data_IF_464062916885
#
_entry.id   IF_464062916885
#
_cell.length_a   1.000
_cell.length_b   1.000
_cell.length_c   1.000
_cell.angle_alpha   90.00
_cell.angle_beta   90.00
_cell.angle_gamma   90.00
#
_symmetry.space_group_name_H-M   'P 1'
#
loop_
_entity.id
_entity.type
_entity.pdbx_description
1 polymer ?
#
# COMPACT_ATOMS: atom_id res chain seq x y z
N UNK A 1 -16.14 -23.26 -11.23
CA UNK A 1 -15.27 -23.50 -9.91
C UNK A 1 -16.04 -23.06 -8.63
N UNK A 2 -15.68 -23.33 -7.56
CA UNK A 2 -16.42 -22.92 -6.24
C UNK A 2 -16.08 -21.47 -6.24
N UNK A 3 -16.41 -20.93 -5.69
CA UNK A 3 -16.53 -19.47 -5.17
C UNK A 3 -15.34 -19.44 -3.91
N UNK A 4 -14.74 -18.77 -3.92
CA UNK A 4 -13.21 -18.79 -2.81
C UNK A 4 -14.03 -17.27 -1.76
N UNK A 5 -13.74 -17.50 -0.69
CA UNK A 5 -14.17 -16.19 0.41
C UNK A 5 -13.38 -15.87 0.70
N UNK A 6 -13.25 -13.95 0.65
CA UNK A 6 -11.72 -13.40 0.40
C UNK A 6 -12.36 -12.21 1.98
N UNK A 7 -11.05 -12.46 2.83
CA UNK A 7 -11.46 -11.36 3.69
C UNK A 7 -10.44 -10.52 3.23
N UNK A 8 -11.08 -8.68 3.27
CA UNK A 8 -10.04 -7.51 3.16
C UNK A 8 -9.99 -6.71 4.67
N UNK A 9 -8.76 -6.67 4.90
CA UNK A 9 -9.15 -5.65 6.61
C UNK A 9 -8.81 -4.43 5.63
N UNK A 10 -9.18 -3.47 6.82
CA UNK A 10 -8.75 -2.04 6.21
C UNK A 10 -9.51 -1.60 4.96
N UNK A 11 -10.75 -2.14 5.10
CA UNK A 11 -11.80 -1.82 3.64
C UNK A 11 -11.97 0.01 3.17
N UNK A 12 -11.77 0.78 4.36
CA UNK A 12 -12.48 1.87 4.37
C UNK A 12 -10.83 2.70 4.08
N UNK A 13 -9.83 2.28 3.74
CA UNK A 13 -8.37 2.66 3.47
C UNK A 13 -8.56 2.73 1.84
N UNK A 14 -7.38 3.30 1.17
CA UNK A 14 -7.27 3.54 0.01
C UNK A 14 -7.24 2.08 -0.87
N UNK A 15 -6.59 1.62 -0.41
CA UNK A 15 -6.48 0.01 -1.12
C UNK A 15 -7.61 -0.46 -0.48
N UNK A 16 -8.36 -0.93 -0.08
CA UNK A 16 -9.59 -1.33 0.83
C UNK A 16 -10.50 -0.85 -0.24
N UNK A 17 -10.68 0.30 -0.76
CA UNK A 17 -11.83 1.33 -1.70
C UNK A 17 -11.46 0.30 -3.33
N UNK A 18 -10.13 0.15 -3.67
CA UNK A 18 -9.86 0.20 -4.88
C UNK A 18 -9.71 -2.23 -4.94
N UNK A 19 -9.72 -2.21 -3.87
CA UNK A 19 -9.94 -4.09 -3.65
C UNK A 19 -11.49 -4.22 -4.17
N UNK A 20 -12.83 -3.26 -3.21
CA UNK A 20 -13.93 -3.20 -3.57
C UNK A 20 -14.05 -3.31 -5.35
N UNK A 21 -13.65 -1.94 -6.10
CA UNK A 21 -13.49 -1.64 -7.13
C UNK A 21 -13.27 -2.87 -7.90
N UNK A 22 -12.14 -3.72 -7.78
CA UNK A 22 -11.76 -4.34 -8.26
C UNK A 22 -12.60 -5.96 -8.73
N UNK A 23 -13.22 -5.76 -7.57
CA UNK A 23 -13.69 -7.39 -6.89
C UNK A 23 -14.74 -7.02 -7.47
N UNK A 24 -15.43 -6.15 -7.52
CA UNK A 24 -17.19 -5.85 -7.64
C UNK A 24 -17.54 -6.90 -8.97
N UNK A 25 -16.86 -7.29 -9.52
CA UNK A 25 -17.37 -8.28 -11.07
C UNK A 25 -16.92 -9.61 -10.51
N UNK A 26 -15.94 -10.07 -10.34
CA UNK A 26 -15.26 -10.97 -10.22
C UNK A 26 -16.20 -12.33 -9.51
N UNK A 27 -16.33 -13.09 -10.31
CA UNK A 27 -16.99 -14.36 -10.09
C UNK A 27 -16.18 -15.31 -9.20
N UNK A 28 -14.85 -15.11 -9.19
CA UNK A 28 -14.29 -16.65 -8.51
C UNK A 28 -14.04 -16.27 -7.11
N UNK A 29 -14.49 -14.83 -6.48
CA UNK A 29 -14.20 -13.94 -5.66
C UNK A 29 -15.44 -13.64 -4.60
N UNK A 30 -15.62 -14.53 -3.17
CA UNK A 30 -16.99 -13.48 -2.50
C UNK A 30 -15.99 -12.38 -1.70
N UNK A 31 -15.68 -11.61 -2.17
CA UNK A 31 -15.11 -10.51 -0.82
C UNK A 31 -15.85 -9.92 0.33
N UNK A 32 -15.36 -10.26 1.95
CA UNK A 32 -15.77 -9.47 2.87
C UNK A 32 -15.34 -8.77 3.48
N UNK A 33 -15.45 -7.60 3.49
CA UNK A 33 -14.47 -6.35 3.77
C UNK A 33 -14.52 -6.20 5.27
N UNK A 34 -13.73 -5.82 5.69
CA UNK A 34 -13.78 -5.26 6.53
C UNK A 34 -12.99 -4.02 7.29
N UNK A 35 -13.77 -3.37 8.68
CA UNK A 35 -12.67 -2.11 9.17
C UNK A 35 -13.17 -2.16 10.70
N UNK A 36 -12.41 -1.48 11.24
CA UNK A 36 -13.28 -0.94 12.78
C UNK A 36 -14.56 -0.31 13.05
N UNK A 37 -14.75 0.31 11.76
CA UNK A 37 -16.37 1.10 11.56
C UNK A 37 -16.68 1.47 10.33
N UNK A 38 -17.60 1.36 9.87
CA UNK A 38 -18.15 1.78 8.47
C UNK A 38 -19.67 1.03 8.51
N UNK A 39 -20.45 1.71 7.61
CA UNK A 39 -21.52 0.95 6.83
C UNK A 39 -21.33 -0.08 5.82
N UNK A 40 -21.89 -1.31 5.96
CA UNK A 40 -21.88 -2.15 4.65
C UNK A 40 -20.69 -2.99 4.50
N UNK A 41 -19.61 -3.20 5.64
CA UNK A 41 -18.25 -3.61 6.11
C UNK A 41 -18.85 -4.34 7.15
N UNK A 42 -17.92 -5.72 7.50
CA UNK A 42 -17.40 -6.55 9.09
C UNK A 42 -17.42 -5.38 9.84
N UNK A 43 -17.73 -4.72 11.06
CA UNK A 43 -16.79 -3.95 11.77
C UNK A 43 -15.84 -5.26 12.49
N UNK A 44 -14.74 -5.08 12.27
CA UNK A 44 -13.59 -6.02 13.15
C UNK A 44 -12.42 -4.85 13.48
N UNK A 45 -11.87 -5.19 14.56
CA UNK A 45 -10.74 -5.05 15.03
C UNK A 45 -9.23 -6.20 14.70
N UNK A 46 -8.52 -5.88 13.98
CA UNK A 46 -7.64 -6.94 13.66
C UNK A 46 -6.52 -7.49 14.77
N UNK A 47 -6.64 -6.31 15.84
CA UNK A 47 -5.87 -6.80 16.97
C UNK A 47 -6.33 -7.69 18.23
N UNK A 48 -7.89 -8.00 17.43
CA UNK A 48 -8.53 -8.91 18.73
C UNK A 48 -8.77 -10.37 18.03
N UNK A 49 -7.94 -10.84 18.21
CA UNK A 49 -7.46 -12.59 17.87
C UNK A 49 -8.64 -12.92 17.93
N UNK A 50 -9.65 -12.85 18.60
CA UNK A 50 -11.21 -13.92 19.07
C UNK A 50 -12.04 -13.00 17.79
N UNK A 51 -12.19 -12.09 17.87
CA UNK A 51 -12.93 -11.43 16.79
C UNK A 51 -12.43 -11.65 15.45
N UNK A 52 -11.11 -11.70 14.65
CA UNK A 52 -10.46 -12.45 13.87
C UNK A 52 -10.97 -14.17 13.30
N UNK A 53 -10.97 -14.56 14.42
CA UNK A 53 -11.33 -16.31 14.56
C UNK A 53 -12.69 -16.38 14.03
N UNK A 54 -13.79 -15.93 14.82
CA UNK A 54 -15.27 -16.16 14.34
C UNK A 54 -15.13 -15.40 13.10
N UNK A 55 -14.85 -14.30 12.29
CA UNK A 55 -14.56 -13.72 11.38
C UNK A 55 -14.54 -14.82 10.18
N UNK A 56 -13.04 -15.50 10.13
CA UNK A 56 -12.64 -16.06 9.32
C UNK A 56 -13.27 -17.56 9.58
N UNK A 57 -13.73 -18.17 10.48
CA UNK A 57 -14.56 -18.98 10.75
C UNK A 57 -15.70 -19.29 9.76
N UNK A 58 -16.52 -18.00 10.12
CA UNK A 58 -17.99 -17.83 9.84
C UNK A 58 -17.95 -17.94 8.80
N UNK A 59 -17.23 -17.58 7.60
CA UNK A 59 -17.42 -17.45 6.39
C UNK A 59 -16.18 -18.46 5.94
N UNK A 60 -15.82 -19.51 6.07
CA UNK A 60 -14.92 -20.09 5.37
C UNK A 60 -13.96 -19.50 5.07
N UNK A 61 -13.08 -18.66 5.27
CA UNK A 61 -11.95 -17.62 4.44
C UNK A 61 -10.82 -18.07 3.94
N UNK A 62 -10.95 -18.40 2.72
CA UNK A 62 -9.44 -19.11 1.93
C UNK A 62 -8.37 -18.14 1.81
N UNK A 63 -8.80 -17.24 1.58
CA UNK A 63 -7.75 -15.93 1.08
C UNK A 63 -7.61 -14.64 2.47
N UNK A 64 -6.69 -14.03 3.23
CA UNK A 64 -7.06 -13.12 3.83
C UNK A 64 -5.83 -12.05 3.07
N UNK A 65 -6.66 -10.76 2.58
CA UNK A 65 -5.64 -9.69 2.19
C UNK A 65 -6.05 -8.29 3.06
N UNK A 66 -4.32 -7.79 3.81
CA UNK A 66 -4.47 -7.34 4.81
C UNK A 66 -4.35 -6.26 4.24
N UNK A 67 -4.74 -4.83 3.84
CA UNK A 67 -5.30 -3.55 3.77
C UNK A 67 -5.08 -2.67 4.96
N UNK A 68 -4.94 -3.23 5.86
CA UNK A 68 -5.07 -2.51 7.19
C UNK A 68 -3.77 -1.79 7.56
N UNK A 69 -3.60 -0.70 8.18
CA UNK A 69 -2.24 -0.65 8.66
C UNK A 69 -2.34 1.24 9.23
N UNK A 70 -0.95 1.54 10.30
CA UNK A 70 -1.08 2.60 11.14
C UNK A 70 -0.05 3.34 9.62
N UNK A 71 -0.23 4.14 9.24
CA UNK A 71 0.34 4.84 8.15
C UNK A 71 1.08 6.42 7.88
N UNK A 72 0.51 6.73 9.22
CA UNK A 72 0.58 7.54 9.54
C UNK A 72 2.24 7.84 9.92
N UNK A 73 3.09 8.39 9.41
CA UNK A 73 4.41 7.97 9.25
C UNK A 73 5.29 9.03 10.62
N UNK A 74 5.14 9.95 10.31
CA UNK A 74 5.68 11.23 11.47
C UNK A 74 4.40 11.10 12.56
N UNK A 75 3.29 10.40 12.82
CA UNK A 75 3.17 10.31 14.04
C UNK A 75 3.22 9.00 14.58
N UNK A 76 4.22 7.65 14.04
CA UNK A 76 4.48 6.56 14.25
C UNK A 76 5.38 6.88 15.48
N UNK A 77 6.84 7.62 14.76
CA UNK A 77 7.47 8.20 16.05
C UNK A 77 7.15 8.41 17.31
N UNK A 78 5.70 9.04 17.33
CA UNK A 78 5.42 9.68 18.58
C UNK A 78 5.13 8.62 19.12
N UNK A 79 4.32 7.53 18.69
CA UNK A 79 3.62 6.50 18.98
C UNK A 79 4.29 5.19 18.55
N UNK A 80 5.13 4.77 18.35
CA UNK A 80 5.76 3.76 18.16
C UNK A 80 5.03 2.52 18.57
N UNK A 81 4.16 2.13 19.33
CA UNK A 81 3.67 0.71 20.52
C UNK A 81 2.31 0.98 19.42
N UNK A 82 1.94 1.54 19.13
CA UNK A 82 0.91 1.99 18.14
C UNK A 82 0.64 1.14 17.23
N UNK A 83 1.83 2.11 16.48
CA UNK A 83 2.68 2.03 15.33
C UNK A 83 2.44 0.25 15.18
N UNK A 84 2.92 -0.39 15.71
CA UNK A 84 4.17 -1.93 16.43
C UNK A 84 2.23 -2.63 16.44
N UNK A 85 1.62 -2.52 17.71
CA UNK A 85 0.08 -3.02 17.12
C UNK A 85 -0.22 -3.41 16.32
N UNK A 86 -0.74 -2.42 15.43
CA UNK A 86 -1.69 -2.61 14.27
C UNK A 86 -0.23 -3.43 13.17
N UNK A 87 0.88 -2.61 13.00
CA UNK A 87 1.58 -3.09 11.92
C UNK A 87 2.70 -4.41 12.22
N UNK A 88 2.60 -5.13 13.18
CA UNK A 88 3.27 -6.84 13.55
C UNK A 88 2.31 -7.05 14.61
N UNK A 89 1.67 -6.75 15.31
CA UNK A 89 1.16 -7.64 16.56
C UNK A 89 -0.33 -8.12 15.54
N UNK A 90 -0.89 -7.24 14.93
CA UNK A 90 -2.40 -7.31 14.06
C UNK A 90 -2.00 -8.65 13.19
N UNK A 91 -1.13 -8.25 12.20
CA UNK A 91 -0.57 -9.02 11.57
C UNK A 91 0.14 -10.50 12.01
N UNK A 92 0.72 -10.68 12.75
CA UNK A 92 0.70 -12.28 13.51
C UNK A 92 -0.66 -12.56 14.42
N UNK A 93 -1.34 -11.71 14.48
CA UNK A 93 -2.82 -12.31 14.94
C UNK A 93 -3.65 -13.23 13.77
N UNK A 94 -3.55 -12.15 12.18
CA UNK A 94 -3.93 -12.83 11.23
C UNK A 94 -3.54 -13.74 10.98
N UNK A 95 -2.45 -13.72 10.67
CA UNK A 95 -1.42 -14.93 10.33
C UNK A 95 -1.60 -16.54 11.08
N UNK A 96 -1.68 -16.29 12.66
CA UNK A 96 -1.92 -17.31 13.43
C UNK A 96 -3.54 -17.78 13.06
N UNK A 97 -4.09 -16.70 12.88
CA UNK A 97 -5.46 -17.14 12.46
C UNK A 97 -5.81 -18.10 10.93
N UNK A 98 -5.30 -17.31 10.00
CA UNK A 98 -5.03 -17.81 8.79
C UNK A 98 -4.19 -19.60 8.74
N UNK A 99 -4.01 -19.86 9.68
CA UNK A 99 -2.98 -21.06 9.67
C UNK A 99 -4.04 -22.03 10.05
N UNK A 100 -4.64 -21.69 11.23
CA UNK A 100 -5.68 -22.40 11.83
C UNK A 100 -6.87 -23.28 11.11
N UNK A 101 -7.01 -22.46 10.08
CA UNK A 101 -8.27 -22.67 8.61
C UNK A 101 -7.30 -22.64 8.01
N UNK A 102 -6.31 -23.13 7.47
CA UNK A 102 -5.70 -23.64 6.44
C UNK A 102 -5.99 -22.07 5.15
N UNK A 103 -6.12 -21.04 5.71
CA UNK A 103 -6.27 -19.77 4.51
C UNK A 103 -4.58 -19.12 4.61
N UNK A 104 -4.74 -18.41 2.90
CA UNK A 104 -3.27 -17.62 2.57
C UNK A 104 -3.43 -16.33 2.90
N UNK A 105 -2.89 -15.75 3.13
CA UNK A 105 -2.49 -14.54 3.58
C UNK A 105 -1.74 -13.82 1.91
N UNK A 106 -2.36 -12.51 1.75
CA UNK A 106 -1.04 -11.28 0.80
C UNK A 106 -1.35 -10.39 1.62
N UNK A 107 0.07 -9.96 2.08
CA UNK A 107 -0.15 -8.46 2.91
C UNK A 107 1.05 -7.62 2.30
N UNK A 108 0.35 -5.74 2.30
CA UNK A 108 0.81 -5.34 1.85
C UNK A 108 1.92 -4.40 3.00
N UNK A 109 3.02 -4.45 2.39
CA UNK A 109 4.12 -3.91 3.18
C UNK A 109 4.59 -2.20 2.47
N UNK A 110 6.10 -2.25 2.60
CA UNK A 110 6.72 -0.63 2.69
C UNK A 110 7.84 -0.82 1.97
N UNK A 111 8.41 0.21 1.24
CA UNK A 111 9.69 0.54 0.99
C UNK A 111 9.98 1.18 2.34
N UNK A 112 9.79 1.99 3.40
CA UNK A 112 10.26 1.96 4.25
C UNK A 112 11.00 1.09 5.42
N UNK A 113 11.26 -0.36 4.74
CA UNK A 113 11.86 -1.04 5.36
C UNK A 113 13.63 -1.42 5.09
N UNK A 114 13.57 -0.56 3.99
CA UNK A 114 15.03 -0.18 3.55
C UNK A 114 15.62 1.14 4.03
N UNK A 115 16.99 1.55 4.16
CA UNK A 115 17.76 2.18 4.61
C UNK A 115 17.42 3.32 3.98
N UNK A 116 17.15 3.59 2.23
CA UNK A 116 16.33 4.92 1.96
C UNK A 116 17.78 5.69 1.11
N UNK A 117 18.54 5.16 0.79
CA UNK A 117 20.13 5.51 0.53
C UNK A 117 20.88 4.82 -0.33
N UNK A 118 19.89 3.71 -1.37
CA UNK A 118 20.54 3.37 -2.51
C UNK A 118 20.47 4.29 -3.96
N UNK A 119 21.01 3.99 -4.89
CA UNK A 119 21.44 4.26 -5.93
C UNK A 119 20.67 3.57 -7.23
N UNK A 120 20.85 2.62 -6.88
CA UNK A 120 19.83 1.24 -7.68
C UNK A 120 18.51 0.98 -6.99
N UNK A 121 17.58 0.23 -8.13
CA UNK A 121 16.47 0.16 -7.59
C UNK A 121 16.98 -1.21 -6.61
N UNK A 122 16.16 -1.15 -4.74
CA UNK A 122 16.37 -2.27 -4.22
C UNK A 122 15.55 -3.49 -4.80
N UNK A 123 16.47 -4.81 -4.65
CA UNK A 123 15.66 -5.99 -4.96
C UNK A 123 15.05 -6.45 -3.43
N UNK A 124 14.36 -7.65 -3.66
CA UNK A 124 13.88 -8.56 -2.23
C UNK A 124 14.59 -9.12 -1.55
N UNK A 125 16.09 -9.50 -2.28
CA UNK A 125 16.71 -10.03 -1.39
C UNK A 125 18.07 -9.05 -0.85
N UNK A 126 17.54 -7.31 -1.39
CA UNK A 126 18.93 -6.82 -0.45
C UNK A 126 18.49 -6.49 1.11
N UNK A 127 19.42 -6.51 2.15
CA UNK A 127 19.05 -6.61 3.52
C UNK A 127 18.69 -5.12 3.84
N UNK A 128 16.94 -5.91 4.72
CA UNK A 128 16.40 -4.68 5.30
C UNK A 128 16.88 -3.59 6.39
N UNK A 129 16.83 -2.10 6.21
CA UNK A 129 17.69 -1.65 7.51
C UNK A 129 16.67 -0.01 7.96
N UNK A 130 15.22 -0.37 8.04
CA UNK A 130 14.77 0.77 8.58
C UNK A 130 14.80 1.99 9.32
N UNK A 131 14.60 3.10 8.73
CA UNK A 131 15.24 4.49 9.44
C UNK A 131 14.27 5.04 10.26
N UNK A 132 13.00 4.69 10.50
CA UNK A 132 11.46 4.99 10.94
C UNK A 132 10.80 4.20 11.73
N UNK A 133 10.48 4.47 12.55
CA UNK A 133 9.03 3.73 13.45
C UNK A 133 8.25 3.17 12.74
N UNK A 134 7.63 3.57 11.57
CA UNK A 134 6.78 2.85 10.50
C UNK A 134 7.70 1.88 10.08
N UNK A 135 8.70 2.36 9.27
CA UNK A 135 9.67 1.21 8.66
C UNK A 135 9.96 -0.10 9.38
N UNK A 136 10.10 0.30 10.77
CA UNK A 136 10.39 -0.79 11.92
C UNK A 136 9.41 -2.00 12.27
N UNK A 137 8.06 -1.56 12.41
CA UNK A 137 7.26 -2.02 12.69
C UNK A 137 6.34 -2.58 11.37
N UNK A 138 6.28 -1.93 10.27
CA UNK A 138 6.41 -3.26 9.30
C UNK A 138 6.56 -3.85 8.70
N UNK A 139 8.10 -3.96 9.15
CA UNK A 139 9.21 -5.08 9.32
C UNK A 139 8.89 -5.91 9.87
N UNK A 140 8.40 -5.91 10.77
CA UNK A 140 7.99 -6.50 12.17
C UNK A 140 6.86 -7.67 11.59
N UNK A 141 6.03 -6.45 11.37
CA UNK A 141 4.66 -7.70 10.46
C UNK A 141 5.15 -8.45 9.24
N UNK A 142 6.23 -8.19 8.55
CA UNK A 142 6.61 -9.14 7.57
C UNK A 142 6.98 -10.43 8.04
N UNK A 143 8.68 -10.01 9.03
CA UNK A 143 8.60 -11.29 10.16
C UNK A 143 7.76 -11.91 10.71
N UNK A 144 6.38 -11.77 11.15
CA UNK A 144 5.52 -12.53 12.02
C UNK A 144 4.86 -13.38 10.97
N UNK A 145 4.27 -12.14 10.02
CA UNK A 145 3.85 -13.09 9.06
C UNK A 145 4.80 -14.48 8.35
N UNK A 146 5.54 -14.37 7.76
CA UNK A 146 6.78 -15.33 7.46
C UNK A 146 6.74 -16.69 8.45
N UNK A 147 7.16 -16.36 9.84
CA UNK A 147 7.55 -17.44 10.83
C UNK A 147 6.17 -17.95 10.78
N UNK A 148 5.11 -17.47 10.86
CA UNK A 148 3.31 -18.18 11.19
C UNK A 148 3.44 -19.42 10.04
N UNK A 149 3.50 -18.00 8.61
CA UNK A 149 2.84 -18.93 7.99
C UNK A 149 3.41 -19.27 6.36
N UNK A 150 4.92 -19.11 6.25
CA UNK A 150 5.58 -18.98 5.70
C UNK A 150 5.22 -19.81 4.16
N UNK A 151 5.03 -20.46 3.43
CA UNK A 151 4.62 -21.05 1.99
C UNK A 151 3.39 -20.39 1.52
N UNK A 152 2.66 -20.01 2.78
CA UNK A 152 1.20 -19.55 2.92
C UNK A 152 0.71 -18.23 2.68
N UNK A 153 1.75 -17.62 2.49
CA UNK A 153 2.33 -15.71 2.90
C UNK A 153 2.68 -15.20 1.12
N UNK A 154 2.44 -14.44 1.03
CA UNK A 154 2.54 -13.07 -0.14
C UNK A 154 3.20 -12.16 0.53
N UNK A 155 4.35 -10.92 0.55
CA UNK A 155 3.96 -9.31 0.94
C UNK A 155 4.17 -9.12 -0.45
N UNK A 156 3.29 -7.93 -0.30
CA UNK A 156 3.70 -6.95 -1.56
C UNK A 156 4.36 -5.54 -0.92
N UNK A 157 5.43 -5.58 -0.97
CA UNK A 157 6.16 -3.86 -0.42
C UNK A 157 5.87 -2.93 -1.79
N UNK A 158 5.15 -1.95 -1.22
CA UNK A 158 4.59 -0.60 -2.20
C UNK A 158 5.68 0.63 -1.49
N UNK A 159 5.20 2.23 -2.12
CA UNK A 159 5.58 2.92 -2.05
C UNK A 159 4.81 4.07 -2.91
N UNK A 160 4.47 5.49 -1.84
CA UNK A 160 3.81 6.00 -2.49
C UNK A 160 2.49 5.99 -3.11
N UNK A 161 1.44 5.49 -2.74
CA UNK A 161 0.41 4.88 -2.66
C UNK A 161 -0.53 6.36 -2.81
N UNK A 162 -1.22 6.13 -3.85
CA UNK A 162 -2.68 7.26 -4.15
C UNK A 162 -3.57 6.34 -5.28
N UNK A 163 -4.56 7.17 -4.79
CA UNK A 163 -6.58 7.08 -5.09
C UNK A 163 -7.12 8.30 -4.89
N UNK A 164 -8.36 8.18 -5.44
CA UNK A 164 -9.45 9.21 -5.61
C UNK A 164 -10.12 8.59 -3.81
N UNK A 165 -9.42 7.80 -3.10
CA UNK A 165 -10.18 7.71 -1.84
C UNK A 165 -9.04 7.87 -0.72
N UNK A 166 -9.71 8.44 0.59
CA UNK A 166 -8.69 8.76 2.06
C UNK A 166 -7.65 10.05 1.61
N UNK A 167 -7.21 10.19 2.21
CA UNK A 167 -6.04 11.19 2.18
C UNK A 167 -4.55 11.02 1.54
N UNK A 168 -3.99 11.67 0.89
CA UNK A 168 -3.05 11.03 0.03
C UNK A 168 -2.12 12.33 -0.77
N UNK A 169 -1.20 12.41 -0.77
CA UNK A 169 -0.32 13.40 -1.69
C UNK A 169 -0.77 14.52 -3.16
N UNK A 170 -1.05 13.15 -4.30
CA UNK A 170 -2.19 13.57 -4.99
C UNK A 170 -3.19 14.52 -4.75
N UNK A 171 -4.30 14.11 -3.96
CA UNK A 171 -5.17 15.20 -3.06
C UNK A 171 -4.87 16.71 -2.72
N UNK A 172 -3.69 16.34 -1.92
CA UNK A 172 -2.86 18.01 -1.12
C UNK A 172 -2.50 18.60 -2.18
N UNK A 173 -1.61 17.92 -3.29
CA UNK A 173 -0.96 18.87 -4.76
C UNK A 173 -2.14 19.30 -5.26
N UNK A 174 -3.31 18.93 -5.58
CA UNK A 174 -4.62 19.64 -5.82
C UNK A 174 -5.22 20.60 -5.26
N UNK A 175 -5.39 20.11 -3.89
CA UNK A 175 -5.91 21.36 -3.00
C UNK A 175 -4.96 22.19 -2.89
N UNK A 176 -3.53 22.27 -2.32
CA UNK A 176 -2.82 23.70 -2.66
C UNK A 176 -2.35 24.25 -3.88
N UNK A 177 -2.05 23.79 -5.08
CA UNK A 177 -2.29 24.47 -6.64
C UNK A 177 -3.62 24.99 -6.20
N UNK A 178 -4.69 24.54 -5.99
CA UNK A 178 -5.89 25.74 -6.27
C UNK A 178 -5.84 26.63 -5.43
N UNK A 179 -5.45 26.57 -3.74
CA UNK A 179 -5.25 27.70 -2.72
C UNK A 179 -4.35 28.23 -2.63
N UNK A 180 -2.78 28.36 -3.01
CA UNK A 180 -1.93 29.10 -2.83
C UNK A 180 -0.94 29.37 -4.48
N UNK A 181 -0.45 30.37 -3.84
CA UNK A 181 0.12 31.02 -5.58
C UNK A 181 1.72 30.80 -5.94
N UNK A 182 2.02 29.93 -5.04
CA UNK A 182 3.52 29.05 -5.07
C UNK A 182 3.63 27.90 -3.81
N UNK A 183 3.93 26.87 -4.27
CA UNK A 183 4.57 25.68 -3.43
C UNK A 183 6.08 25.71 -3.83
N UNK A 184 7.09 24.74 -2.57
CA UNK A 184 8.11 24.67 -2.26
C UNK A 184 7.79 22.82 -2.43
N UNK A 185 8.46 22.02 -3.14
CA UNK A 185 8.33 20.44 -3.24
C UNK A 185 9.59 19.97 -3.23
N UNK A 186 9.78 18.98 -2.51
CA UNK A 186 11.04 18.44 -2.17
C UNK A 186 11.19 17.40 -3.60
N UNK A 187 13.09 17.94 -4.09
CA UNK A 187 13.28 17.21 -5.25
C UNK A 187 14.14 16.20 -4.86
N UNK A 188 14.80 16.08 -3.98
CA UNK A 188 15.75 15.71 -3.75
C UNK A 188 15.38 14.13 -2.69
N UNK A 189 14.25 13.62 -3.16
CA UNK A 189 13.32 12.48 -2.85
C UNK A 189 13.25 11.68 -4.19
N UNK A 190 13.22 10.63 -4.10
CA UNK A 190 12.74 9.84 -5.62
C UNK A 190 12.28 8.35 -5.05
N UNK A 191 11.33 7.90 -5.85
CA UNK A 191 10.70 7.11 -5.68
C UNK A 191 9.51 6.56 -7.40
N UNK A 192 8.90 5.54 -6.72
CA UNK A 192 8.12 5.45 -8.03
C UNK A 192 6.33 5.82 -7.32
N UNK A 193 5.60 6.17 -7.84
CA UNK A 193 4.29 6.41 -6.79
C UNK A 193 3.27 5.03 -7.59
N UNK A 194 2.61 5.05 -6.78
CA UNK A 194 1.47 3.35 -7.52
C UNK A 194 0.09 4.07 -6.78
N UNK A 195 -0.16 3.89 -8.11
CA UNK A 195 -1.97 3.79 -7.91
C UNK A 195 -2.24 2.65 -7.46
N UNK A 196 -3.39 2.94 -6.66
CA UNK A 196 -3.74 1.59 -5.45
C UNK A 196 -4.56 0.88 -6.21
N UNK A 197 -5.32 1.04 -7.50
CA UNK A 197 -5.89 -0.06 -8.49
C UNK A 197 -5.49 -0.50 -8.98
N UNK A 198 -4.18 -0.45 -9.03
CA UNK A 198 -2.85 -1.00 -9.96
C UNK A 198 -2.63 -1.98 -8.94
N UNK A 199 -2.23 -1.73 -7.93
CA UNK A 199 -1.89 -2.33 -6.80
C UNK A 199 -3.01 -3.82 -6.21
N UNK A 200 -3.89 -3.28 -6.18
CA UNK A 200 -5.48 -4.21 -6.20
C UNK A 200 -5.48 -5.30 -7.02
N UNK A 201 -5.26 -4.86 -8.25
CA UNK A 201 -5.04 -5.71 -9.60
C UNK A 201 -3.76 -6.35 -9.30
N UNK A 202 -2.65 -6.06 -9.26
CA UNK A 202 -1.66 -6.92 -8.84
C UNK A 202 -1.83 -8.19 -8.36
N UNK A 203 -2.77 -7.93 -6.54
CA UNK A 203 -3.24 -8.80 -5.53
C UNK A 203 -4.19 -9.26 -5.86
N UNK A 204 -5.38 -9.11 -6.83
CA UNK A 204 -6.04 -10.41 -7.30
C UNK A 204 -5.10 -11.29 -8.63
N UNK A 205 -4.09 -10.81 -9.01
CA UNK A 205 -3.03 -11.45 -9.67
C UNK A 205 -2.32 -12.52 -9.50
N UNK A 206 -2.00 -12.08 -8.15
CA UNK A 206 -1.20 -12.94 -6.82
C UNK A 206 -2.33 -14.36 -6.62
N UNK A 207 -3.57 -13.83 -6.23
CA UNK A 207 -4.48 -15.19 -5.98
C UNK A 207 -4.66 -15.61 -6.75
N UNK A 208 -5.50 -15.15 -8.18
CA UNK A 208 -5.57 -15.78 -9.19
C UNK A 208 -4.50 -16.41 -10.06
N UNK A 209 -3.35 -16.93 -9.59
CA UNK A 209 -2.11 -17.31 -10.23
C UNK A 209 -2.48 -18.94 -10.55
N UNK A 210 -1.93 -19.81 -11.44
CA UNK A 210 -2.40 -21.53 -11.68
C UNK A 210 -1.78 -21.69 -9.98
N UNK A 211 -0.21 -21.35 -9.89
CA UNK A 211 0.57 -21.96 -8.74
C UNK A 211 0.17 -20.91 -8.05
N UNK A 212 0.01 -20.94 -6.57
CA UNK A 212 0.58 -20.32 -5.69
C UNK A 212 2.25 -19.97 -5.58
N UNK A 213 2.66 -18.49 -5.39
CA UNK A 213 4.19 -18.44 -5.51
C UNK A 213 4.27 -17.28 -4.10
N UNK A 214 4.54 -18.10 -3.13
CA UNK A 214 4.98 -17.59 -2.05
C UNK A 214 6.04 -17.28 -1.71
N UNK A 215 6.14 -15.72 -0.81
CA UNK A 215 7.56 -14.74 -0.62
C UNK A 215 7.26 -13.49 -0.98
N UNK A 216 8.44 -12.52 -0.43
CA UNK A 216 8.27 -11.10 -0.90
C UNK A 216 8.28 -10.85 -2.32
N UNK A 217 7.41 -9.50 -2.32
CA UNK A 217 8.06 -9.03 -3.68
C UNK A 217 7.69 -7.86 -3.97
N UNK A 218 8.72 -6.96 -4.80
CA UNK A 218 8.12 -5.64 -4.89
C UNK A 218 6.92 -4.72 -6.08
N UNK A 219 5.89 -3.57 -5.44
CA UNK A 219 5.49 -3.29 -6.49
C UNK A 219 4.75 -2.18 -6.49
N UNK A 220 5.58 -1.41 -7.48
CA UNK A 220 5.11 0.00 -7.58
C UNK A 220 4.94 0.37 -9.39
N UNK A 221 3.95 1.51 -9.81
CA UNK A 221 4.09 1.46 -11.25
C UNK A 221 5.67 1.61 -11.56
N UNK A 222 5.67 2.03 -12.87
CA UNK A 222 6.81 2.09 -13.39
C UNK A 222 7.22 3.36 -13.58
N UNK A 223 8.45 4.06 -13.67
CA UNK A 223 9.41 4.72 -13.71
C UNK A 223 9.59 5.93 -12.00
N UNK A 224 10.62 6.66 -11.99
CA UNK A 224 11.01 6.84 -11.22
C UNK A 224 11.54 8.63 -11.22
N UNK A 225 10.78 9.21 -9.89
CA UNK A 225 10.58 10.93 -10.38
C UNK A 225 10.59 10.78 -8.31
N UNK A 226 10.95 12.53 -8.32
CA UNK A 226 10.84 13.25 -7.09
C UNK A 226 9.25 13.37 -6.81
N UNK A 227 9.36 13.94 -5.81
CA UNK A 227 7.80 14.59 -5.44
C UNK A 227 7.37 15.55 -6.11
N UNK A 228 8.64 16.56 -6.25
CA UNK A 228 8.48 17.57 -6.97
C UNK A 228 7.51 17.45 -8.53
N UNK A 229 8.49 16.28 -9.13
CA UNK A 229 7.84 15.72 -10.57
C UNK A 229 6.41 15.48 -10.95
N UNK A 230 6.00 14.56 -9.49
CA UNK A 230 4.94 14.28 -9.52
C UNK A 230 3.93 15.57 -9.00
N UNK A 231 4.23 16.03 -8.86
CA UNK A 231 3.21 18.05 -8.21
C UNK A 231 3.41 18.29 -9.82
N UNK A 232 3.97 18.55 -10.30
CA UNK A 232 4.37 19.60 -11.32
C UNK A 232 3.34 18.48 -12.32
N UNK A 233 3.23 17.15 -12.58
CA UNK A 233 2.42 16.17 -13.61
C UNK A 233 1.31 16.29 -12.67
N UNK A 234 0.72 16.69 -11.45
CA UNK A 234 -0.77 16.53 -11.07
C UNK A 234 -1.64 18.28 -11.52
N UNK A 235 -0.26 18.91 -10.92
CA UNK A 235 -0.82 20.44 -11.60
C UNK A 235 -1.46 20.44 -13.21
N UNK A 236 0.13 19.72 -14.40
CA UNK A 236 -0.29 19.80 -15.43
C UNK A 236 -1.44 18.66 -16.08
N UNK A 237 -1.49 17.47 -15.70
CA UNK A 237 -2.89 17.02 -15.67
C UNK A 237 -4.18 17.62 -15.08
N UNK A 238 -4.38 18.29 -14.24
CA UNK A 238 -5.75 18.88 -13.29
C UNK A 238 -5.90 20.40 -14.14
N UNK A 239 -4.78 20.58 -15.18
CA UNK A 239 -4.84 22.30 -15.76
C UNK A 239 -4.82 23.68 -14.58
N UNK A 240 -4.05 23.21 -13.39
CA UNK A 240 -3.82 24.24 -12.48
C UNK A 240 -2.65 24.79 -13.24
N UNK A 241 -2.46 26.08 -13.49
CA UNK A 241 -1.78 27.03 -13.73
C UNK A 241 -1.24 28.15 -13.20
N UNK A 242 -2.50 28.83 -11.73
CA UNK A 242 -2.12 29.53 -11.02
C UNK A 242 -1.15 29.44 -9.90
N UNK A 243 -0.42 27.87 -10.02
CA UNK A 243 0.33 27.85 -8.72
C UNK A 243 1.45 27.51 -9.27
N UNK A 244 2.51 28.51 -9.29
CA UNK A 244 4.27 28.37 -9.57
C UNK A 244 5.08 27.78 -7.93
N UNK A 245 4.92 25.58 -9.03
CA UNK A 245 6.16 24.64 -7.86
C UNK A 245 6.90 24.82 -8.31
N UNK A 246 8.10 25.34 -7.14
CA UNK A 246 9.47 25.55 -7.09
C UNK A 246 10.14 23.98 -6.12
N UNK A 247 11.08 23.66 -6.64
CA UNK A 247 11.77 22.51 -6.46
C UNK A 247 12.64 23.20 -4.85
N UNK A 248 12.50 22.23 -3.95
CA UNK A 248 13.54 22.50 -2.73
C UNK A 248 14.12 21.12 -1.95
N UNK A 249 15.06 21.03 -1.56
CA UNK A 249 15.66 19.96 -0.84
C UNK A 249 14.95 19.57 0.40
N UNK A 250 15.29 18.34 0.68
CA UNK A 250 15.26 18.04 2.20
C UNK A 250 14.68 18.65 3.51
N UNK A 251 15.95 19.31 3.74
CA UNK A 251 16.53 20.06 4.63
C UNK A 251 15.94 21.33 5.06
N UNK A 252 15.33 21.91 3.96
CA UNK A 252 14.25 22.88 3.78
C UNK A 252 12.99 22.74 4.05
N UNK A 253 12.18 21.06 4.16
CA UNK A 253 11.14 21.05 4.47
C UNK A 253 11.05 19.93 5.38
N UNK A 254 11.44 20.15 6.86
CA UNK A 254 12.08 19.41 8.60
C UNK A 254 10.26 18.45 8.52
N UNK A 255 10.41 16.88 8.35
CA UNK A 255 9.71 16.07 8.52
C UNK A 255 10.22 15.32 9.92
N UNK A 256 9.27 14.94 10.59
CA UNK A 256 9.69 14.30 11.70
C UNK A 256 10.49 13.01 11.78
N UNK A 257 9.75 12.05 10.84
CA UNK A 257 10.30 11.02 10.74
C UNK A 257 11.30 11.01 9.47
N UNK A 258 12.29 10.69 9.60
CA UNK A 258 13.48 10.10 8.28
C UNK A 258 12.42 9.44 7.16
N UNK A 259 12.72 10.41 6.29
CA UNK A 259 12.64 10.39 4.50
C UNK A 259 13.56 9.66 4.02
N UNK A 260 13.46 8.51 2.85
CA UNK A 260 14.54 8.05 2.19
C UNK A 260 14.38 8.69 0.81
N UNK A 261 15.97 8.98 1.03
CA UNK A 261 15.96 9.92 -0.45
C UNK A 261 15.94 9.04 -1.16
N UNK A 262 16.28 7.71 -1.54
CA UNK A 262 15.62 6.53 -2.60
C UNK A 262 14.98 5.78 -2.10
N UNK A 263 13.89 5.45 -3.01
CA UNK A 263 12.66 4.52 -2.51
C UNK A 263 12.58 3.56 -3.62
N UNK A 264 13.09 3.75 -4.84
CA UNK A 264 12.77 3.03 -6.17
C UNK A 264 12.97 1.46 -5.78
N UNK A 265 11.43 0.57 -6.41
CA UNK A 265 11.88 -1.12 -5.67
C UNK A 265 11.80 -1.34 -7.10
N UNK A 266 12.73 -2.52 -7.30
CA UNK A 266 12.80 -3.07 -8.80
C UNK A 266 11.38 -4.62 -8.68
N UNK A 267 10.84 -4.13 -9.77
CA UNK A 267 9.67 -5.11 -9.87
C UNK A 267 9.99 -6.51 -11.16
N UNK A 268 11.27 -6.73 -11.10
CA UNK A 268 11.49 -7.58 -12.35
C UNK A 268 11.31 -9.08 -11.63
N UNK A 269 11.40 -9.11 -10.19
CA UNK A 269 10.91 -11.07 -9.67
C UNK A 269 9.10 -10.74 -9.90
N UNK A 270 8.14 -9.90 -9.20
CA UNK A 270 6.93 -9.66 -9.54
C UNK A 270 6.30 -10.53 -11.31
N UNK A 271 7.09 -9.22 -11.87
CA UNK A 271 6.68 -9.40 -13.51
C UNK A 271 7.21 -10.88 -13.66
N UNK A 272 8.48 -10.95 -13.76
CA UNK A 272 8.82 -12.65 -13.82
C UNK A 272 7.47 -13.59 -13.62
N UNK A 273 7.68 -13.66 -12.35
CA UNK A 273 6.57 -14.75 -11.25
C UNK A 273 5.69 -14.73 -12.41
N UNK A 274 4.74 -13.33 -11.91
CA UNK A 274 3.34 -13.46 -12.75
C UNK A 274 3.02 -13.32 -14.13
N UNK A 275 3.81 -13.04 -15.06
CA UNK A 275 4.10 -12.91 -16.00
C UNK A 275 3.10 -11.84 -16.68
N UNK A 276 3.18 -10.62 -15.83
CA UNK A 276 2.70 -9.23 -16.38
C UNK A 276 3.36 -8.25 -16.63
N UNK A 277 3.05 -7.16 -16.95
CA UNK A 277 3.60 -5.90 -17.21
C UNK A 277 2.65 -5.16 -16.47
N UNK A 278 3.86 -4.29 -15.80
CA UNK A 278 3.43 -2.54 -14.65
C UNK A 278 3.05 -1.52 -15.67
N UNK A 279 2.06 -1.32 -15.13
CA UNK A 279 2.04 0.35 -15.75
C UNK A 279 2.71 1.50 -15.38
N UNK A 280 3.17 1.97 -16.58
CA UNK A 280 3.63 3.42 -16.46
C UNK A 280 3.20 4.53 -15.40
N UNK A 281 3.41 5.15 -14.37
CA UNK A 281 3.30 5.83 -13.29
C UNK A 281 1.98 6.72 -13.98
N UNK A 282 2.73 7.73 -14.92
CA UNK A 282 1.74 8.72 -15.40
C UNK A 282 0.34 8.37 -16.30
N UNK A 283 0.53 7.02 -16.70
CA UNK A 283 -0.64 6.72 -17.07
C UNK A 283 -1.82 6.28 -16.06
N UNK A 284 -1.09 5.55 -15.49
CA UNK A 284 -1.92 5.24 -13.85
C UNK A 284 -2.53 6.63 -13.16
N UNK A 285 -1.79 7.43 -13.24
CA UNK A 285 -2.24 8.62 -12.43
C UNK A 285 -3.75 9.54 -13.25
N UNK A 286 -4.15 9.31 -14.57
CA UNK A 286 -4.50 10.33 -15.18
C UNK A 286 -6.53 9.87 -15.12
N UNK A 287 -6.66 8.78 -14.33
CA UNK A 287 -8.55 7.91 -13.90
C UNK A 287 -8.16 8.18 -12.66
N UNK A 288 -7.52 8.63 -11.63
CA UNK A 288 -7.68 8.97 -10.36
C UNK A 288 -7.74 10.43 -10.18
N UNK A 289 -7.03 10.82 -10.93
CA UNK A 289 -7.50 12.73 -11.22
C UNK A 289 -8.15 12.96 -12.03
N UNK A 290 -8.92 12.39 -12.66
CA UNK A 290 -9.75 13.05 -13.51
C UNK A 290 -11.34 12.94 -12.86
N UNK A 291 -11.46 11.38 -12.27
CA UNK A 291 -12.63 11.11 -11.13
C UNK A 291 -12.07 12.47 -9.72
N UNK A 292 -11.10 13.06 -9.61
CA UNK A 292 -11.15 14.11 -8.49
C UNK A 292 -11.58 15.21 -8.44
N UNK A 293 -11.37 15.86 -10.50
CA UNK A 293 -11.57 16.83 -10.62
C UNK A 293 -12.84 16.88 -11.54
N UNK A 294 -13.39 16.04 -11.91
CA UNK A 294 -14.95 15.86 -12.43
C UNK A 294 -15.72 15.80 -11.65
N UNK A 295 -15.68 15.72 -10.11
CA UNK A 295 -16.90 15.44 -8.94
C UNK A 295 -16.54 16.07 -8.04
N UNK A 296 -15.89 17.21 -8.16
CA UNK A 296 -15.94 18.53 -7.57
C UNK A 296 -17.20 19.58 -8.05
#
# INVERSE_FOLDING_TARGET
MATTNILITGANGQLGHEMRNVLANDPHYNAIFSDVAGDDIVTLDITDETAVELVVADNAIGYIVNCAAYTAVDTAEDNEPLAARLNAEAVGILARVAKRHGARMVHVSTDYVFDGQGCIPYTEEMPTCPQSAYGRTKLDGERQLLDVLGDDAVILRTAWLYSPYGKNFVKTMLTLGKDKPALKVVFDQVGSPTCARDLARAIVTVMSAEQWHPGIYHYSNEGVISWFDFTKAIHRLAGITTCDVQPCHSDEFPAKAHRPAYSVLDKTKFKATFGVTVPYWLDSLEDPLHQLTTNN
#
